data_IF_496169445163
#
_entry.id   IF_496169445163
#
_cell.length_a   1.000
_cell.length_b   1.000
_cell.length_c   1.000
_cell.angle_alpha   90.00
_cell.angle_beta   90.00
_cell.angle_gamma   90.00
#
_symmetry.space_group_name_H-M   'P 1'
#
loop_
_entity.id
_entity.type
_entity.pdbx_description
1 polymer ?
#
# COMPACT_ATOMS: atom_id res chain seq x y z
N UNK A 1 8.30 5.26 0.70
CA UNK A 1 8.52 3.49 0.27
C UNK A 1 7.85 2.98 0.90
N UNK A 2 7.25 1.79 0.49
CA UNK A 2 6.81 0.47 1.15
C UNK A 2 7.12 -0.68 1.17
N UNK A 3 8.04 -1.03 1.81
CA UNK A 3 8.78 -2.50 1.78
C UNK A 3 7.96 -3.51 1.38
N UNK A 4 8.72 -4.90 1.59
CA UNK A 4 7.66 -5.98 1.35
C UNK A 4 7.57 -6.15 3.11
N UNK A 5 6.07 -6.64 3.35
CA UNK A 5 5.70 -6.76 4.37
C UNK A 5 6.55 -7.83 5.40
N UNK A 6 7.00 -7.45 6.12
CA UNK A 6 7.82 -8.51 6.77
C UNK A 6 9.38 -8.03 6.82
N UNK A 7 9.78 -6.89 5.96
CA UNK A 7 10.84 -6.39 5.54
C UNK A 7 11.51 -6.30 7.02
N UNK A 8 10.64 -5.35 7.35
CA UNK A 8 10.75 -3.96 8.67
C UNK A 8 8.99 -4.86 9.87
N UNK A 9 9.84 -4.77 11.24
CA UNK A 9 9.20 -5.37 12.14
C UNK A 9 7.73 -4.11 12.03
N UNK A 10 7.16 -4.68 12.55
CA UNK A 10 5.82 -3.80 13.29
C UNK A 10 5.66 -4.19 14.27
N UNK A 11 5.84 -4.82 15.30
CA UNK A 11 5.91 -4.69 16.57
C UNK A 11 5.72 -3.63 17.18
N UNK A 12 4.30 -3.38 18.05
CA UNK A 12 4.08 -2.50 18.91
C UNK A 12 3.72 -1.14 17.46
N UNK A 13 3.40 -1.45 16.76
CA UNK A 13 2.64 -0.09 15.58
C UNK A 13 1.12 -0.19 15.58
N UNK A 14 0.70 0.67 15.88
CA UNK A 14 -0.84 0.17 15.70
C UNK A 14 -1.46 -0.43 14.20
N UNK A 15 -1.89 -1.43 14.35
CA UNK A 15 -2.28 -2.39 13.47
C UNK A 15 -3.55 -1.64 12.53
N UNK A 16 -3.76 -2.02 11.57
CA UNK A 16 -4.31 -1.73 10.44
C UNK A 16 -5.03 -3.29 9.61
N UNK A 17 -3.60 -4.04 9.32
CA UNK A 17 -3.81 -5.77 8.82
C UNK A 17 -2.61 -6.08 8.91
N UNK A 18 -2.51 -7.32 9.57
CA UNK A 18 -1.61 -8.52 9.42
C UNK A 18 -0.96 -8.57 8.14
N UNK A 19 -1.64 -8.75 6.95
CA UNK A 19 -1.66 -9.00 6.25
C UNK A 19 -1.27 -7.77 4.64
N UNK A 20 -1.31 -6.75 5.06
CA UNK A 20 -0.90 -5.61 4.02
C UNK A 20 0.12 -4.72 5.18
N UNK A 21 0.20 -4.41 6.43
CA UNK A 21 1.03 -3.57 7.24
C UNK A 21 2.41 -3.39 7.13
N UNK A 22 3.15 -2.66 6.73
CA UNK A 22 4.77 -2.54 6.85
C UNK A 22 5.21 -1.26 7.08
N UNK A 23 6.44 -1.11 7.64
CA UNK A 23 6.82 0.01 8.15
C UNK A 23 7.71 0.43 6.69
N UNK A 24 7.68 1.61 6.49
CA UNK A 24 8.65 2.27 5.52
C UNK A 24 8.82 3.81 5.61
N UNK A 25 10.28 3.91 4.77
CA UNK A 25 10.93 5.61 4.82
C UNK A 25 9.76 6.45 4.16
N UNK A 26 9.92 7.79 4.63
CA UNK A 26 9.53 8.90 3.74
C UNK A 26 10.50 9.85 3.78
N UNK A 27 11.61 10.10 2.61
CA UNK A 27 12.35 11.19 2.42
C UNK A 27 12.18 12.08 1.30
N UNK A 28 12.89 13.38 1.18
CA UNK A 28 13.38 13.67 -0.16
C UNK A 28 13.84 12.82 -1.51
N UNK A 29 15.04 12.29 -1.42
CA UNK A 29 15.31 11.47 -1.66
C UNK A 29 15.59 10.08 -1.55
N UNK A 30 15.73 9.65 -2.63
CA UNK A 30 15.51 7.43 -2.64
C UNK A 30 16.53 7.47 -2.18
N UNK A 31 18.05 7.79 -1.52
CA UNK A 31 18.88 7.34 -1.51
C UNK A 31 18.93 7.62 -0.14
N UNK A 32 18.27 9.23 0.76
CA UNK A 32 17.90 9.14 2.09
C UNK A 32 16.90 7.89 2.46
N UNK A 33 15.85 7.79 1.87
CA UNK A 33 15.08 6.41 2.30
C UNK A 33 15.69 4.99 1.89
N UNK A 34 17.09 4.84 1.07
CA UNK A 34 17.46 3.53 1.31
C UNK A 34 18.37 3.81 2.92
N UNK A 35 19.42 4.61 3.12
CA UNK A 35 19.55 4.46 4.78
C UNK A 35 18.84 4.55 5.41
N UNK A 36 17.44 4.86 5.72
CA UNK A 36 16.40 4.98 6.34
C UNK A 36 16.44 3.00 6.46
N UNK A 37 15.51 2.63 5.40
CA UNK A 37 15.57 1.29 5.18
C UNK A 37 16.66 1.26 5.32
N UNK A 38 17.87 0.54 5.63
CA UNK A 38 18.61 -0.10 5.91
C UNK A 38 18.97 -0.58 7.11
N UNK A 39 18.48 0.85 7.91
CA UNK A 39 18.47 0.81 9.65
C UNK A 39 17.44 0.24 10.07
N UNK A 40 16.12 -0.19 9.52
CA UNK A 40 15.15 -0.43 10.19
C UNK A 40 14.98 -1.91 9.57
N UNK A 41 15.62 -2.21 8.89
CA UNK A 41 15.54 -3.88 8.17
C UNK A 41 16.62 -4.72 9.40
N UNK A 42 14.84 -5.90 9.87
CA UNK A 42 16.33 -6.97 10.89
C UNK A 42 14.73 -7.72 10.98
N UNK A 43 15.38 -9.18 11.54
CA UNK A 43 14.25 -9.87 12.09
C UNK A 43 13.74 -9.84 13.59
N UNK A 44 12.94 -9.64 13.81
CA UNK A 44 12.06 -9.57 14.80
C UNK A 44 11.50 -10.33 15.77
N UNK A 45 12.14 -11.16 16.57
CA UNK A 45 11.03 -12.25 17.30
C UNK A 45 9.82 -11.92 17.59
N UNK A 46 9.29 -10.77 17.68
CA UNK A 46 8.16 -10.47 18.06
C UNK A 46 7.12 -10.30 16.96
N UNK A 47 7.57 -10.17 15.48
CA UNK A 47 6.83 -10.25 14.35
C UNK A 47 7.01 -11.22 13.74
N UNK A 48 6.34 -12.49 13.57
CA UNK A 48 7.00 -13.53 12.83
C UNK A 48 6.64 -13.52 11.22
N UNK A 49 6.22 -12.29 10.47
CA UNK A 49 6.26 -12.09 9.48
C UNK A 49 7.90 -12.01 8.97
N UNK A 50 8.99 -11.34 9.98
CA UNK A 50 10.10 -10.92 9.59
C UNK A 50 11.15 -12.25 9.46
N UNK A 51 10.31 -13.12 9.96
CA UNK A 51 11.68 -14.55 9.48
C UNK A 51 11.33 -14.49 8.32
N UNK A 52 10.63 -13.86 7.37
CA UNK A 52 10.53 -13.64 5.60
C UNK A 52 11.91 -13.71 5.14
N UNK A 53 12.26 -12.92 6.29
CA UNK A 53 13.82 -12.35 5.27
C UNK A 53 14.89 -13.43 5.07
N UNK A 54 15.05 -13.38 3.81
CA UNK A 54 15.83 -14.49 3.32
C UNK A 54 17.15 -14.73 4.47
N UNK A 55 17.90 -15.39 4.61
CA UNK A 55 18.60 -15.72 5.32
C UNK A 55 20.43 -15.53 4.35
N UNK A 56 20.91 -14.91 5.08
CA UNK A 56 21.93 -14.01 4.30
C UNK A 56 22.30 -13.57 3.23
N UNK A 57 21.13 -13.25 2.85
CA UNK A 57 20.55 -12.28 2.27
C UNK A 57 21.16 -10.51 1.56
N UNK A 58 22.47 -10.29 2.08
CA UNK A 58 23.64 -9.47 2.30
C UNK A 58 23.03 -8.17 1.57
N UNK A 59 21.56 -8.09 2.41
CA UNK A 59 20.89 -6.81 1.66
C UNK A 59 21.45 -5.13 1.89
N UNK A 60 21.75 -4.80 0.67
CA UNK A 60 22.36 -3.36 1.33
C UNK A 60 21.55 -2.61 0.08
N UNK A 61 20.87 -1.96 0.28
CA UNK A 61 19.59 -0.59 0.19
C UNK A 61 20.67 0.24 -0.67
N UNK A 62 21.68 0.57 0.24
CA UNK A 62 22.15 1.82 -0.06
C UNK A 62 22.77 1.64 -1.27
N UNK A 63 23.90 0.59 -1.44
CA UNK A 63 24.79 0.29 -2.76
C UNK A 63 24.15 -0.31 -3.74
N UNK A 64 22.83 -0.42 -3.93
CA UNK A 64 21.43 -1.12 -4.89
C UNK A 64 21.10 0.48 -5.74
N UNK A 65 21.67 2.11 -4.75
CA UNK A 65 21.30 3.22 -5.37
C UNK A 65 22.10 3.30 -6.93
N UNK A 66 22.21 3.11 -7.83
CA UNK A 66 23.25 3.20 -8.85
C UNK A 66 22.52 4.18 -10.30
N UNK A 67 23.39 4.77 -9.99
CA UNK A 67 22.59 5.88 -11.32
C UNK A 67 22.85 4.90 -12.98
N UNK A 68 23.20 3.78 -13.06
CA UNK A 68 23.45 2.97 -14.21
C UNK A 68 22.14 1.37 -14.39
N UNK A 69 21.24 1.79 -13.25
CA UNK A 69 20.55 0.78 -12.96
C UNK A 69 19.10 0.18 -14.34
N UNK A 70 18.81 1.88 -14.40
CA UNK A 70 17.85 1.36 -15.48
C UNK A 70 18.18 1.02 -17.04
N UNK A 71 19.74 1.19 -16.94
CA UNK A 71 20.45 0.45 -18.65
C UNK A 71 19.71 -0.99 -19.04
N UNK A 72 18.78 -1.44 -19.58
CA UNK A 72 18.13 -2.45 -19.90
C UNK A 72 17.11 -3.20 -19.27
N UNK A 73 16.92 -2.24 -17.56
CA UNK A 73 15.67 -2.33 -17.07
C UNK A 73 14.54 -2.67 -18.05
N UNK A 74 13.28 -3.64 -17.75
CA UNK A 74 12.40 -3.72 -18.02
C UNK A 74 10.92 -3.24 -17.41
N UNK A 75 10.33 -2.48 -17.78
CA UNK A 75 9.07 -1.68 -17.35
C UNK A 75 8.16 -1.92 -18.06
N UNK A 76 6.96 -2.45 -17.43
CA UNK A 76 5.98 -2.51 -17.77
C UNK A 76 5.10 -1.51 -17.19
N UNK A 77 3.41 -1.21 -18.29
CA UNK A 77 2.84 -0.43 -18.24
C UNK A 77 1.11 -0.50 -18.44
N UNK A 78 0.76 -0.79 -17.41
CA UNK A 78 -0.71 -1.68 -17.03
C UNK A 78 -1.92 -0.46 -17.45
N UNK A 79 -1.63 -0.08 -19.09
CA UNK A 79 -2.47 1.21 -18.99
C UNK A 79 -4.60 0.96 -19.33
N UNK A 80 -4.15 -0.57 -19.22
CA UNK A 80 -6.15 -0.44 -18.59
C UNK A 80 -6.41 -0.60 -17.22
N UNK A 81 -5.53 -0.29 -16.28
CA UNK A 81 -5.57 0.01 -14.85
C UNK A 81 -5.40 1.89 -14.76
N UNK A 82 -4.54 2.32 -15.55
CA UNK A 82 -4.66 3.88 -15.98
C UNK A 82 -5.63 4.14 -16.17
N UNK A 83 -6.72 3.72 -17.24
CA UNK A 83 -7.68 4.34 -18.22
C UNK A 83 -9.09 4.13 -17.15
N UNK A 84 -8.77 3.16 -16.90
CA UNK A 84 -10.05 2.50 -15.37
C UNK A 84 -9.67 3.71 -14.14
N UNK A 85 -9.09 4.00 -13.82
CA UNK A 85 -8.92 5.04 -12.66
C UNK A 85 -8.72 6.46 -12.90
N UNK A 86 -8.81 6.69 -14.13
CA UNK A 86 -8.60 8.20 -14.34
C UNK A 86 -9.80 8.72 -14.63
N UNK A 87 -9.52 9.68 -14.58
CA UNK A 87 -10.88 10.70 -14.45
C UNK A 87 -10.64 12.79 -14.47
N UNK A 88 -11.36 13.30 -14.19
CA UNK A 88 -10.93 14.74 -15.31
C UNK A 88 -9.71 15.17 -13.82
N UNK A 89 -10.13 15.07 -12.58
CA UNK A 89 -8.68 15.51 -11.98
C UNK A 89 -7.40 15.15 -12.16
N UNK A 90 -7.08 13.70 -12.89
CA UNK A 90 -6.00 12.96 -13.11
C UNK A 90 -5.25 13.84 -14.00
N UNK A 91 -5.43 14.66 -14.66
CA UNK A 91 -4.81 14.54 -16.04
C UNK A 91 -3.62 14.99 -16.03
N UNK A 92 -3.17 16.30 -15.18
CA UNK A 92 -1.99 16.86 -15.24
C UNK A 92 -0.88 16.15 -14.69
N UNK A 93 -1.13 14.47 -13.65
CA UNK A 93 -1.16 13.75 -13.07
C UNK A 93 -0.44 12.97 -14.66
N UNK A 94 -1.36 12.10 -15.52
CA UNK A 94 -1.23 11.16 -16.46
C UNK A 94 0.15 12.15 -17.56
N UNK A 95 0.16 13.77 -17.43
CA UNK A 95 0.76 13.81 -18.61
C UNK A 95 2.50 14.31 -17.65
N UNK A 96 2.35 14.65 -16.30
CA UNK A 96 3.41 14.37 -15.77
C UNK A 96 4.13 12.84 -15.98
N UNK A 97 3.74 11.59 -15.79
CA UNK A 97 3.51 10.64 -16.27
C UNK A 97 3.91 10.00 -17.05
N UNK A 98 3.77 10.75 -18.23
CA UNK A 98 4.22 10.56 -20.05
C UNK A 98 5.50 10.99 -19.88
N UNK A 99 5.57 12.04 -19.71
CA UNK A 99 6.60 13.17 -19.69
C UNK A 99 8.02 12.30 -19.14
N UNK A 100 8.17 11.28 -17.66
CA UNK A 100 8.79 10.76 -16.82
C UNK A 100 9.03 9.34 -17.51
N UNK A 101 8.06 8.35 -18.83
CA UNK A 101 8.51 7.63 -19.62
C UNK A 101 9.31 7.77 -20.43
N UNK A 102 9.43 9.18 -20.94
CA UNK A 102 10.68 9.28 -22.03
C UNK A 102 12.37 9.78 -21.12
N UNK A 103 11.90 10.29 -19.99
CA UNK A 103 13.30 10.07 -18.96
C UNK A 103 13.54 8.97 -18.78
N UNK A 104 12.85 7.91 -18.57
CA UNK A 104 13.19 6.58 -18.40
C UNK A 104 13.48 5.89 -19.24
N UNK A 105 12.91 6.20 -20.70
CA UNK A 105 13.67 5.22 -22.31
C UNK A 105 15.21 6.41 -22.40
N UNK A 106 15.45 7.31 -22.04
CA UNK A 106 16.75 7.89 -22.01
C UNK A 106 18.13 7.72 -21.00
N UNK A 107 17.64 6.90 -20.25
CA UNK A 107 18.19 6.42 -18.94
C UNK A 107 18.14 5.09 -19.24
N UNK A 108 17.77 4.51 -20.60
CA UNK A 108 18.27 3.15 -21.58
C UNK A 108 16.88 1.84 -20.83
N UNK A 109 16.25 2.43 -19.94
CA UNK A 109 15.12 1.11 -19.82
C UNK A 109 14.53 1.33 -21.01
N UNK A 110 13.27 -0.13 -21.17
CA UNK A 110 13.40 -0.62 -22.08
C UNK A 110 11.60 -0.64 -21.16
N UNK A 111 10.68 0.45 -21.89
CA UNK A 111 9.09 0.67 -21.93
C UNK A 111 8.36 -0.91 -22.36
N UNK A 112 7.44 -1.45 -22.05
CA UNK A 112 6.73 -2.48 -22.35
C UNK A 112 5.69 -2.28 -21.92
N UNK A 113 4.95 -1.72 -23.31
CA UNK A 113 3.76 -1.25 -23.84
C UNK A 113 2.40 -2.28 -23.67
N UNK A 114 1.42 -2.16 -23.79
CA UNK A 114 0.03 -3.48 -23.73
C UNK A 114 0.60 -4.38 -22.68
N UNK A 115 0.71 -4.06 -21.25
CA UNK A 115 1.13 -5.00 -20.71
C UNK A 115 0.28 -4.78 -19.74
N UNK A 116 -1.44 -5.20 -19.60
CA UNK A 116 -2.47 -4.76 -19.13
C UNK A 116 -2.92 -6.11 -17.85
N UNK A 117 -3.34 -5.14 -16.90
CA UNK A 117 -3.60 -6.67 -15.82
C UNK A 117 -5.32 -6.83 -16.31
N UNK A 118 -5.23 -8.09 -15.76
CA UNK A 118 -6.55 -9.26 -16.59
C UNK A 118 -7.44 -8.51 -15.16
N UNK A 119 -7.29 -8.60 -14.03
CA UNK A 119 -7.83 -8.11 -13.10
C UNK A 119 -8.54 -6.87 -12.83
N UNK A 120 -7.90 -5.59 -13.61
CA UNK A 120 -8.58 -4.51 -13.73
C UNK A 120 -9.74 -3.98 -13.96
N UNK A 121 -10.66 -4.46 -14.88
CA UNK A 121 -11.81 -4.64 -14.29
C UNK A 121 -13.02 -4.75 -13.59
N UNK A 122 -12.52 -6.29 -13.02
CA UNK A 122 -12.52 -7.12 -11.91
C UNK A 122 -12.85 -6.10 -10.49
N UNK A 123 -11.30 -5.53 -10.44
CA UNK A 123 -11.10 -4.66 -9.34
C UNK A 123 -11.93 -3.37 -9.12
N UNK A 124 -11.73 -2.61 -10.45
CA UNK A 124 -12.54 -1.36 -10.69
C UNK A 124 -14.37 -2.08 -10.22
N UNK A 125 -15.16 -3.19 -10.70
CA UNK A 125 -16.20 -3.26 -10.18
C UNK A 125 -16.70 -4.04 -8.70
N UNK A 126 -15.28 -4.12 -7.84
CA UNK A 126 -15.32 -4.41 -6.52
C UNK A 126 -14.19 -3.66 -6.45
N UNK A 127 -13.94 -2.52 -5.54
CA UNK A 127 -13.11 -1.85 -5.73
C UNK A 127 -12.45 -1.44 -4.11
N UNK A 128 -13.34 -2.09 -3.00
CA UNK A 128 -13.82 -2.47 -1.63
C UNK A 128 -13.00 -3.49 -0.94
N UNK A 129 -12.81 -4.32 -2.02
CA UNK A 129 -12.45 -5.49 -1.41
C UNK A 129 -11.01 -5.97 -0.64
N UNK A 130 -9.73 -4.79 -0.87
CA UNK A 130 -9.23 -4.69 -0.08
C UNK A 130 -8.98 -3.83 1.14
N UNK A 131 -10.48 -3.06 1.11
CA UNK A 131 -10.92 -2.59 2.15
C UNK A 131 -11.72 -3.67 3.64
N UNK A 132 -12.38 -4.78 2.55
CA UNK A 132 -12.84 -5.89 3.39
C UNK A 132 -11.61 -6.76 4.21
N UNK A 133 -10.45 -6.46 3.71
CA UNK A 133 -9.82 -7.79 4.22
C UNK A 133 -9.09 -6.61 5.48
N UNK A 134 -8.73 -5.30 5.02
CA UNK A 134 -8.37 -4.91 5.97
C UNK A 134 -9.13 -4.71 7.56
N UNK A 135 -10.74 -4.52 7.10
CA UNK A 135 -11.30 -3.82 7.85
C UNK A 135 -11.31 -5.19 8.99
N UNK A 136 -11.46 -6.37 8.46
CA UNK A 136 -11.62 -7.74 9.09
C UNK A 136 -10.33 -8.02 9.90
N UNK A 137 -9.30 -7.91 9.76
CA UNK A 137 -8.22 -7.74 10.20
C UNK A 137 -7.50 -7.01 11.39
N UNK A 138 -8.55 -5.32 11.02
CA UNK A 138 -8.33 -4.65 12.30
C UNK A 138 -8.97 -5.00 13.30
N UNK A 139 -9.88 -5.37 13.26
CA UNK A 139 -11.12 -5.87 14.58
C UNK A 139 -9.48 -6.67 15.77
N UNK A 140 -9.45 -7.67 14.74
CA UNK A 140 -8.31 -8.98 15.83
C UNK A 140 -7.01 -8.27 16.29
N UNK A 141 -6.40 -7.55 14.84
CA UNK A 141 -5.41 -6.41 15.31
C UNK A 141 -5.70 -5.61 16.10
N UNK A 142 -6.17 -4.75 16.44
CA UNK A 142 -6.33 -3.94 17.05
C UNK A 142 -6.46 -4.49 18.94
N UNK A 143 -7.21 -5.69 18.85
CA UNK A 143 -7.44 -6.57 19.70
C UNK A 143 -6.09 -6.37 20.33
N UNK A 144 -5.16 -7.22 19.84
CA UNK A 144 -4.21 -8.55 20.09
C UNK A 144 -3.40 -6.85 20.51
N UNK A 145 -2.81 -6.01 19.99
CA UNK A 145 -2.30 -4.87 20.21
C UNK A 145 -2.47 -3.82 21.13
N UNK A 146 -3.98 -3.69 21.69
CA UNK A 146 -4.24 -3.19 23.09
C UNK A 146 -3.99 -4.25 24.03
N UNK A 147 -3.98 -5.29 23.89
CA UNK A 147 -3.63 -6.44 25.39
C UNK A 147 -1.93 -6.37 25.41
N UNK A 148 -1.00 -5.76 24.88
CA UNK A 148 0.43 -5.57 24.68
C UNK A 148 0.69 -4.16 25.56
N UNK A 149 -0.33 -3.30 25.63
CA UNK A 149 -0.04 -2.19 26.37
C UNK A 149 0.36 -2.27 27.27
N UNK A 150 1.38 -1.63 28.21
CA UNK A 150 2.02 -1.67 29.58
C UNK A 150 0.94 -0.71 30.68
N UNK A 151 0.48 0.54 29.61
CA UNK A 151 -0.53 0.84 30.85
C UNK A 151 -2.31 0.97 29.99
N UNK A 152 -3.05 1.31 29.55
CA UNK A 152 -4.03 1.34 29.74
C UNK A 152 -5.12 2.05 30.32
N UNK A 153 -5.26 3.26 30.61
CA UNK A 153 -5.69 4.53 31.54
C UNK A 153 -7.37 4.34 31.41
N UNK A 154 -7.91 4.25 30.16
CA UNK A 154 -9.18 3.85 29.89
C UNK A 154 -9.42 2.46 29.92
N UNK A 155 -9.01 1.26 30.33
CA UNK A 155 -9.42 -0.05 29.69
C UNK A 155 -10.25 -0.75 28.61
N UNK A 156 -9.96 0.09 27.50
CA UNK A 156 -10.21 -0.24 26.06
C UNK A 156 -9.70 -1.18 25.79
N UNK A 157 -10.19 -2.41 25.50
CA UNK A 157 -10.30 -3.64 24.68
C UNK A 157 -10.31 -4.24 23.73
N UNK A 158 -10.82 -3.20 22.89
CA UNK A 158 -11.35 -3.88 21.42
C UNK A 158 -11.64 -2.10 20.55
N UNK A 159 -12.19 -2.72 19.67
CA UNK A 159 -12.55 -1.46 18.18
C UNK A 159 -13.90 -1.12 18.85
N UNK A 160 -14.97 -1.99 19.64
CA UNK A 160 -16.29 -1.30 19.79
C UNK A 160 -16.16 -0.68 21.30
N UNK A 161 -14.84 -0.86 22.23
CA UNK A 161 -15.07 0.35 23.14
C UNK A 161 -14.38 1.56 22.85
N UNK A 162 -12.84 1.49 22.03
CA UNK A 162 -12.43 2.67 21.11
C UNK A 162 -14.07 3.29 20.32
N UNK A 163 -14.60 2.56 19.74
CA UNK A 163 -15.65 3.51 19.05
C UNK A 163 -16.41 4.49 20.06
N UNK A 164 -17.40 3.74 21.10
CA UNK A 164 -18.00 4.20 21.99
C UNK A 164 -16.79 5.40 22.44
N UNK A 165 -15.92 4.85 23.15
CA UNK A 165 -15.17 5.87 23.21
C UNK A 165 -15.04 7.56 22.71
N UNK A 166 -14.42 7.48 21.63
CA UNK A 166 -14.64 8.22 20.52
C UNK A 166 -15.59 8.84 20.11
N UNK A 167 -16.83 8.18 20.40
CA UNK A 167 -18.29 8.56 20.01
C UNK A 167 -18.63 9.51 21.15
N UNK A 168 -18.21 9.29 22.27
CA UNK A 168 -18.65 9.95 23.56
C UNK A 168 -17.79 10.90 23.83
N UNK A 169 -16.34 10.90 23.86
CA UNK A 169 -15.32 11.77 24.45
C UNK A 169 -15.25 13.14 23.48
N UNK A 170 -15.46 14.27 24.23
CA UNK A 170 -15.51 15.67 23.41
C UNK A 170 -13.95 15.77 22.94
N UNK A 171 -12.79 15.26 23.11
CA UNK A 171 -11.78 15.65 22.79
C UNK A 171 -11.79 15.03 20.86
N UNK A 172 -12.60 14.03 20.71
CA UNK A 172 -12.36 13.44 18.95
C UNK A 172 -13.76 14.15 17.87
N UNK A 173 -14.22 15.38 18.71
CA UNK A 173 -15.07 15.89 17.75
C UNK A 173 -16.28 15.19 16.89
N UNK A 174 -16.95 14.01 17.23
CA UNK A 174 -17.51 13.25 17.02
C UNK A 174 -19.35 13.85 17.36
N UNK A 175 -20.05 13.92 16.51
CA UNK A 175 -20.24 13.69 14.94
C UNK A 175 -19.45 13.93 14.10
N UNK A 176 -18.39 15.21 13.70
CA UNK A 176 -18.17 16.10 12.49
C UNK A 176 -17.28 15.17 12.47
N UNK A 177 -16.06 14.49 12.99
CA UNK A 177 -15.21 13.25 12.74
C UNK A 177 -16.27 11.67 12.79
N UNK A 178 -17.03 11.44 11.79
CA UNK A 178 -17.76 10.52 11.88
C UNK A 178 -17.16 9.06 12.51
N UNK A 179 -17.17 8.19 12.77
CA UNK A 179 -16.90 6.48 13.02
C UNK A 179 -17.33 5.61 12.19
N UNK A 180 -18.31 5.95 11.31
CA UNK A 180 -19.43 5.30 10.41
C UNK A 180 -18.35 3.96 9.76
N UNK A 181 -17.17 3.93 9.15
CA UNK A 181 -16.34 2.95 8.63
C UNK A 181 -15.93 1.89 10.06
N UNK A 182 -16.11 2.21 11.19
CA UNK A 182 -16.14 0.88 12.40
C UNK A 182 -17.45 0.46 12.60
N UNK A 183 -18.20 1.21 12.17
CA UNK A 183 -19.75 0.62 12.73
C UNK A 183 -19.97 -0.52 11.39
N UNK A 184 -19.72 -0.18 9.93
CA UNK A 184 -19.22 -1.65 9.25
C UNK A 184 -18.76 -2.31 9.14
N UNK A 185 -17.38 -2.00 9.90
CA UNK A 185 -16.76 -3.24 10.28
C UNK A 185 -17.04 -3.89 11.71
N UNK A 186 -17.93 -3.64 12.42
CA UNK A 186 -18.19 -3.99 13.57
C UNK A 186 -19.16 -5.21 13.14
N UNK A 187 -20.52 -5.05 12.35
CA UNK A 187 -20.95 -5.49 11.56
C UNK A 187 -20.94 -6.97 11.20
N UNK A 188 -19.69 -7.89 11.77
CA UNK A 188 -19.35 -9.50 11.44
C UNK A 188 -18.29 -9.11 10.65
N UNK A 189 -16.92 -8.70 10.86
CA UNK A 189 -15.43 -8.69 10.29
C UNK A 189 -14.83 -8.92 11.07
N UNK A 190 -14.22 -10.20 11.19
CA UNK A 190 -13.25 -11.15 11.64
C UNK A 190 -12.41 -11.85 10.87
N UNK A 191 -11.36 -11.51 10.47
CA UNK A 191 -10.31 -12.43 10.08
C UNK A 191 -10.59 -14.09 10.04
N UNK A 192 -11.10 -14.16 11.04
CA UNK A 192 -11.21 -16.05 11.00
C UNK A 192 -12.52 -16.46 10.57
N UNK A 193 -12.99 -15.47 9.85
CA UNK A 193 -14.52 -16.43 8.71
C UNK A 193 -13.93 -16.58 7.55
N UNK A 194 -15.05 -17.68 6.75
CA UNK A 194 -14.81 -18.34 5.70
C UNK A 194 -14.84 -16.89 4.36
N UNK A 195 -15.98 -16.23 5.22
CA UNK A 195 -15.89 -14.51 4.30
C UNK A 195 -14.83 -14.16 3.93
N UNK A 196 -14.45 -13.70 5.18
CA UNK A 196 -12.93 -13.03 5.08
C UNK A 196 -11.52 -14.24 4.02
N UNK A 197 -11.44 -14.93 4.22
CA UNK A 197 -10.68 -15.99 3.24
C UNK A 197 -11.03 -15.99 1.85
N UNK A 198 -12.22 -16.03 1.46
CA UNK A 198 -12.35 -15.78 0.35
C UNK A 198 -12.52 -14.27 -0.54
N UNK A 199 -12.37 -13.41 0.50
CA UNK A 199 -12.26 -12.17 0.02
C UNK A 199 -10.23 -12.13 -0.07
N UNK A 200 -9.95 -12.75 0.69
CA UNK A 200 -8.75 -12.37 0.60
C UNK A 200 -7.94 -13.23 -0.38
N UNK A 201 -8.49 -14.41 -0.58
CA UNK A 201 -7.72 -15.17 -1.84
C UNK A 201 -7.87 -14.91 -3.21
N UNK A 202 -9.42 -13.97 -3.22
CA UNK A 202 -9.71 -12.94 -4.70
C UNK A 202 -9.23 -11.66 -4.35
N UNK A 203 -8.53 -10.93 -3.07
CA UNK A 203 -7.61 -9.86 -3.58
C UNK A 203 -6.55 -10.75 -3.99
N UNK A 204 -5.69 -11.65 -3.65
CA UNK A 204 -4.66 -12.09 -4.11
C UNK A 204 -4.60 -12.85 -5.41
N UNK A 205 -5.12 -13.40 -5.67
CA UNK A 205 -5.48 -13.26 -7.03
C UNK A 205 -5.36 -12.31 -8.10
N UNK A 206 -6.05 -10.84 -7.13
CA UNK A 206 -5.59 -10.07 -8.92
C UNK A 206 -4.77 -8.96 -8.16
N UNK A 207 -3.26 -9.45 -7.38
CA UNK A 207 -2.11 -9.00 -7.32
C UNK A 207 -1.12 -9.82 -7.90
N UNK A 208 -1.78 -10.75 -7.79
CA UNK A 208 -0.81 -12.54 -8.65
C UNK A 208 -0.83 -12.38 -9.82
N UNK A 209 -1.71 -13.57 -10.52
CA UNK A 209 -2.01 -13.43 -11.53
C UNK A 209 -2.99 -12.50 -12.76
N UNK A 210 -3.58 -11.90 -11.69
CA UNK A 210 -4.39 -11.17 -12.61
C UNK A 210 -4.17 -9.52 -12.43
N UNK A 211 -2.78 -9.45 -11.96
CA UNK A 211 -2.15 -8.30 -11.72
C UNK A 211 -1.05 -8.03 -11.73
N UNK A 212 0.31 -7.45 -10.70
CA UNK A 212 1.68 -7.22 -10.81
C UNK A 212 2.08 -8.43 -10.91
N UNK A 213 2.47 -9.85 -9.88
CA UNK A 213 3.48 -10.69 -9.92
C UNK A 213 3.42 -11.58 -10.87
N UNK A 214 1.32 -11.66 -11.31
CA UNK A 214 1.41 -12.52 -13.11
C UNK A 214 1.96 -11.21 -13.97
N UNK A 215 2.23 -10.26 -14.22
CA UNK A 215 2.43 -9.43 -15.22
C UNK A 215 3.93 -9.25 -15.54
N UNK A 216 4.75 -9.39 -14.70
CA UNK A 216 6.30 -9.22 -14.05
C UNK A 216 6.53 -11.18 -14.40
N UNK A 217 6.01 -12.15 -14.31
CA UNK A 217 6.50 -13.14 -14.76
C UNK A 217 5.99 -13.29 -16.26
N UNK A 218 4.78 -12.90 -16.69
CA UNK A 218 4.59 -13.37 -18.18
C UNK A 218 5.31 -12.09 -19.22
N UNK A 219 5.95 -11.12 -18.89
CA UNK A 219 6.49 -10.18 -19.66
C UNK A 219 7.63 -9.72 -19.24
N UNK A 220 8.41 -10.76 -18.64
CA UNK A 220 9.90 -10.44 -17.79
C UNK A 220 10.35 -9.38 -17.74
N UNK A 221 8.84 -9.18 -16.79
CA UNK A 221 9.70 -7.19 -16.40
C UNK A 221 10.40 -7.30 -14.99
N UNK A 222 11.44 -6.46 -15.03
CA UNK A 222 11.74 -6.16 -13.54
C UNK A 222 10.87 -5.36 -12.76
N UNK A 223 10.11 -4.34 -13.20
CA UNK A 223 9.55 -4.01 -12.83
C UNK A 223 7.94 -3.21 -13.36
N UNK A 224 7.05 -2.93 -12.68
CA UNK A 224 5.63 -1.82 -13.03
C UNK A 224 5.51 -0.67 -12.67
N UNK A 225 5.38 0.24 -13.49
CA UNK A 225 5.36 2.06 -13.37
C UNK A 225 4.11 2.37 -13.65
N UNK A 226 3.13 3.02 -12.42
CA UNK A 226 1.80 3.19 -12.20
C UNK A 226 2.06 4.91 -11.97
N UNK A 227 1.31 5.88 -12.12
CA UNK A 227 1.63 7.06 -11.16
C UNK A 227 0.55 6.38 -9.73
N UNK A 228 1.13 7.28 -9.14
CA UNK A 228 1.25 6.85 -7.67
C UNK A 228 -0.24 6.68 -7.23
N UNK A 229 -1.28 7.09 -6.92
CA UNK A 229 -2.38 7.02 -7.08
C UNK A 229 -2.95 5.51 -7.72
N UNK A 230 -2.14 4.77 -8.11
CA UNK A 230 -2.97 3.79 -8.98
C UNK A 230 -2.23 2.54 -8.74
N UNK A 231 -1.36 2.93 -8.08
CA UNK A 231 -0.07 1.29 -7.63
C UNK A 231 -0.54 0.62 -6.35
N UNK A 232 -0.77 1.45 -5.48
CA UNK A 232 -0.95 0.72 -3.72
C UNK A 232 -2.02 -0.56 -4.02
N UNK A 233 -3.33 -0.62 -4.45
CA UNK A 233 -4.22 -1.77 -4.31
C UNK A 233 -3.31 -3.23 -4.65
N UNK A 234 -2.36 -2.86 -5.92
CA UNK A 234 -2.24 -4.42 -6.75
C UNK A 234 -0.87 -4.99 -6.06
N UNK A 235 0.05 -4.47 -5.05
CA UNK A 235 1.43 -4.51 -4.56
C UNK A 235 1.10 -4.65 -2.84
N UNK A 236 -0.08 -4.14 -1.96
CA UNK A 236 -0.32 -3.70 -1.02
C UNK A 236 -0.75 -5.34 -0.53
N UNK A 237 -2.18 -6.31 -1.31
CA UNK A 237 -2.44 -7.42 -1.26
C UNK A 237 -1.39 -8.82 -1.38
N UNK A 238 -0.43 -8.41 -2.30
CA UNK A 238 0.62 -9.39 -2.27
C UNK A 238 2.42 -8.85 -1.55
N UNK A 239 1.95 -8.14 -0.51
CA UNK A 239 2.96 -8.06 0.07
C UNK A 239 4.37 -7.26 -0.38
N UNK A 240 3.81 -6.87 -2.01
CA UNK A 240 5.03 -6.17 -2.78
C UNK A 240 5.57 -4.92 -2.54
N UNK A 241 7.04 -4.41 -2.90
CA UNK A 241 7.08 -3.40 -2.55
C UNK A 241 6.56 -2.22 -3.32
N UNK A 242 6.65 -0.88 -3.36
CA UNK A 242 6.18 0.21 -3.25
C UNK A 242 7.12 1.20 -3.59
N UNK A 243 7.78 1.69 -4.70
CA UNK A 243 8.40 2.93 -4.65
C UNK A 243 8.21 4.32 -5.53
N UNK A 244 7.36 5.10 -4.77
CA UNK A 244 6.93 6.46 -5.03
C UNK A 244 7.95 7.26 -5.56
N UNK A 245 8.47 8.07 -6.32
CA UNK A 245 9.50 8.97 -6.94
C UNK A 245 8.56 10.71 -7.61
N UNK A 246 8.65 11.97 -6.86
CA UNK A 246 8.05 13.01 -7.70
C UNK A 246 8.23 13.34 -9.07
N UNK A 247 7.59 13.31 -9.73
CA UNK A 247 7.50 13.19 -11.26
C UNK A 247 7.34 14.80 -11.73
N UNK A 248 6.71 15.42 -10.77
CA UNK A 248 6.76 16.91 -11.28
C UNK A 248 5.73 16.91 -10.04
N UNK A 249 4.94 18.64 -10.53
CA UNK A 249 4.33 19.42 -9.35
C UNK A 249 2.70 19.60 -10.23
N UNK A 250 1.93 19.74 -9.42
CA UNK A 250 0.42 19.69 -9.61
C UNK A 250 0.77 21.26 -10.25
N UNK A 251 -0.09 21.97 -11.64
CA UNK A 251 0.01 22.92 -11.64
C UNK A 251 -0.86 24.14 -10.64
N UNK A 252 -0.47 24.99 -10.71
CA UNK A 252 -1.01 26.15 -9.50
C UNK A 252 -2.55 26.73 -9.66
N UNK A 253 -2.63 26.26 -11.10
CA UNK A 253 -4.13 27.20 -11.52
C UNK A 253 -4.86 25.64 -11.71
N UNK A 254 -4.71 24.60 -11.26
CA UNK A 254 -5.96 23.09 -11.02
C UNK A 254 -6.37 23.22 -9.81
N UNK A 255 -7.48 23.19 -9.24
CA UNK A 255 -8.14 23.05 -8.10
C UNK A 255 -7.67 22.16 -7.91
N UNK A 256 -7.75 22.28 -6.27
CA UNK A 256 -7.43 21.17 -5.34
C UNK A 256 -8.74 20.33 -5.08
N UNK A 257 -9.13 19.33 -5.29
CA UNK A 257 -10.07 18.48 -5.11
C UNK A 257 -9.84 17.91 -3.67
N UNK A 258 -10.95 18.30 -2.84
CA UNK A 258 -10.77 17.36 -1.93
C UNK A 258 -11.02 15.99 -1.74
N UNK A 259 -9.50 14.81 -1.38
CA UNK A 259 -10.57 13.45 -1.84
C UNK A 259 -11.36 12.62 -0.85
N UNK A 260 -12.39 13.61 -0.43
CA UNK A 260 -13.33 13.11 0.55
C UNK A 260 -14.27 13.97 1.13
N UNK A 261 -15.24 13.47 2.04
CA UNK A 261 -15.75 14.30 2.45
C UNK A 261 -15.02 14.70 3.96
N UNK A 262 -14.89 16.15 4.24
CA UNK A 262 -14.23 16.70 5.12
C UNK A 262 -13.09 16.36 5.62
N UNK A 263 -11.60 16.46 5.13
CA UNK A 263 -10.14 15.93 5.23
C UNK A 263 -9.73 17.56 5.15
N UNK A 264 -9.80 18.80 5.91
CA UNK A 264 -9.09 19.31 5.97
C UNK A 264 -7.55 19.97 5.10
#
# INVERSE_FOLDING_TARGET
MKPTVGLTSRHLVVPASEHMDTIGPMKKSVKDAAYVLQSIVDVDPFDNYTFGIPYGAGLDFVSACDFSALKGARLGIPRNVISSMSNNSTGSMLEAFNKSLAILRSAGAIIIENTDFPSAQESRNNGLLTVQVVAADSVVALKKYLSLLAYNSRNITDLEGLRAWTQSSSLEDCPNKPTDIWDVVLENRNNTDYKFWRAYQRALYRGKEGGLLGLIKRYKLDDVILPSLFSSNWAAVVDAPITSVPMGAIPSDQPIVSAGPNIP
#
